data_IF_933804336917
#
_entry.id   IF_933804336917
#
_cell.length_a   1.000
_cell.length_b   1.000
_cell.length_c   1.000
_cell.angle_alpha   90.00
_cell.angle_beta   90.00
_cell.angle_gamma   90.00
#
_symmetry.space_group_name_H-M   'P 1'
#
loop_
_entity.id
_entity.type
_entity.pdbx_description
1 polymer ?
#
# COMPACT_ATOMS: atom_id res chain seq x y z
N UNK A 1 15.10 -36.40 -8.44
CA UNK A 1 15.31 -36.09 -6.93
C UNK A 1 15.64 -35.09 -7.52
N UNK A 2 14.32 -33.70 -7.64
CA UNK A 2 14.15 -32.49 -7.75
C UNK A 2 14.55 -31.85 -6.22
N UNK A 3 15.52 -30.82 -6.24
CA UNK A 3 16.14 -30.08 -5.15
C UNK A 3 15.19 -28.54 -5.26
N UNK A 4 14.21 -28.44 -4.80
CA UNK A 4 13.53 -27.02 -4.77
C UNK A 4 14.21 -26.30 -3.76
N UNK A 5 14.90 -24.96 -4.75
CA UNK A 5 15.88 -23.54 -4.41
C UNK A 5 15.07 -22.79 -3.32
N UNK A 6 15.77 -22.05 -2.89
CA UNK A 6 15.47 -21.36 -1.57
C UNK A 6 14.84 -19.89 -1.79
N UNK A 7 13.37 -20.41 -1.77
CA UNK A 7 12.33 -19.41 -1.86
C UNK A 7 12.03 -18.86 -0.34
N UNK A 8 12.46 -18.89 0.30
CA UNK A 8 11.63 -18.65 1.66
C UNK A 8 13.09 -17.66 2.30
N UNK A 9 13.83 -17.59 1.96
CA UNK A 9 14.61 -16.85 2.35
C UNK A 9 14.77 -15.54 1.96
N UNK A 10 14.15 -14.85 0.31
CA UNK A 10 14.02 -13.94 -0.08
C UNK A 10 12.67 -13.60 0.54
N UNK A 11 11.71 -14.16 0.77
CA UNK A 11 10.38 -13.51 1.17
C UNK A 11 10.94 -13.01 2.72
N UNK A 12 11.20 -13.85 3.53
CA UNK A 12 11.53 -13.37 4.79
C UNK A 12 11.99 -12.01 4.89
N UNK A 13 13.38 -11.60 3.88
CA UNK A 13 14.31 -10.37 3.95
C UNK A 13 12.95 -9.56 3.59
N UNK A 14 12.62 -9.65 2.82
CA UNK A 14 11.56 -8.66 2.27
C UNK A 14 10.50 -8.76 3.34
N UNK A 15 9.71 -9.53 3.79
CA UNK A 15 8.67 -9.37 4.84
C UNK A 15 9.48 -8.42 6.47
N UNK A 16 10.75 -8.73 6.62
CA UNK A 16 11.26 -7.75 7.53
C UNK A 16 12.01 -6.34 7.51
N UNK A 17 12.20 -6.33 5.91
CA UNK A 17 12.23 -4.46 5.22
C UNK A 17 11.25 -4.10 5.51
N UNK A 18 10.03 -4.32 5.22
CA UNK A 18 8.62 -3.84 5.01
C UNK A 18 8.30 -3.47 7.07
N UNK A 19 8.78 -3.79 7.82
CA UNK A 19 8.97 -4.19 9.16
C UNK A 19 9.89 -3.25 9.70
N UNK A 20 11.00 -2.62 9.10
CA UNK A 20 12.11 -1.87 9.40
C UNK A 20 11.78 -0.31 9.02
N UNK A 21 10.67 0.03 8.39
CA UNK A 21 10.27 1.26 7.76
C UNK A 21 9.21 2.30 8.70
N UNK A 22 9.44 2.52 10.05
CA UNK A 22 8.56 3.16 10.96
C UNK A 22 7.86 3.97 9.96
N UNK A 23 6.94 3.66 8.96
CA UNK A 23 5.19 4.40 8.99
C UNK A 23 4.87 3.86 9.45
N UNK A 24 3.82 3.68 10.27
CA UNK A 24 2.43 2.92 10.42
C UNK A 24 1.71 2.19 9.19
N UNK A 25 1.69 1.19 8.70
CA UNK A 25 1.35 0.52 7.47
C UNK A 25 0.01 1.65 6.60
N UNK A 26 -1.00 1.74 7.83
CA UNK A 26 -2.02 2.81 7.33
C UNK A 26 -1.18 4.28 6.97
N UNK A 27 -0.64 4.89 7.47
CA UNK A 27 0.20 6.12 6.85
C UNK A 27 0.02 5.59 5.61
N UNK A 28 1.18 4.74 5.17
CA UNK A 28 1.63 4.12 3.82
C UNK A 28 0.55 3.99 2.74
N UNK A 29 -0.76 3.11 3.21
CA UNK A 29 -1.63 3.05 2.93
C UNK A 29 -2.30 4.59 2.63
N UNK A 30 -2.74 5.41 3.14
CA UNK A 30 -3.25 6.72 3.09
C UNK A 30 -2.47 7.38 1.99
N UNK A 31 -0.90 7.41 2.09
CA UNK A 31 -0.50 8.27 0.99
C UNK A 31 -0.37 7.73 -0.42
N UNK A 32 -0.36 6.49 -0.27
CA UNK A 32 0.07 5.91 -1.52
C UNK A 32 -1.91 6.09 -2.57
N UNK A 33 -2.82 5.76 -1.68
CA UNK A 33 -4.33 6.41 -2.10
C UNK A 33 -4.27 7.72 -2.59
N UNK A 34 -3.99 8.88 -1.98
CA UNK A 34 -3.61 10.25 -2.33
C UNK A 34 -3.30 10.44 -3.07
N UNK A 35 -1.64 9.42 -3.37
CA UNK A 35 -0.99 9.28 -5.15
C UNK A 35 -1.80 8.96 -6.02
N UNK A 36 -2.26 8.08 -6.33
CA UNK A 36 -3.56 7.20 -6.76
C UNK A 36 -4.68 8.35 -7.61
N UNK A 37 -4.55 8.59 -6.03
CA UNK A 37 -6.37 9.89 -6.41
C UNK A 37 -5.82 10.35 -7.40
N UNK A 38 -4.81 10.98 -7.28
CA UNK A 38 -4.37 12.25 -7.88
C UNK A 38 -3.69 11.91 -9.55
N UNK A 39 -3.72 10.78 -9.58
CA UNK A 39 -3.57 10.26 -11.21
C UNK A 39 -4.46 9.83 -11.59
N UNK A 40 -5.50 9.45 -10.97
CA UNK A 40 -6.93 9.14 -11.70
C UNK A 40 -7.57 10.48 -12.30
N UNK A 41 -6.95 11.71 -11.28
CA UNK A 41 -7.62 13.25 -11.68
C UNK A 41 -7.02 13.46 -12.96
N UNK A 42 -5.67 13.41 -13.03
CA UNK A 42 -5.21 13.63 -14.65
C UNK A 42 -5.61 12.80 -15.54
N UNK A 43 -6.13 12.08 -15.22
CA UNK A 43 -6.30 10.93 -16.60
C UNK A 43 -7.67 11.41 -16.50
N UNK A 44 -8.66 12.00 -15.76
CA UNK A 44 -9.68 12.82 -15.94
C UNK A 44 -11.10 11.89 -15.42
N UNK A 45 -10.46 10.65 -14.66
CA UNK A 45 -11.46 10.07 -14.06
C UNK A 45 -11.62 10.45 -12.61
N UNK A 46 -12.54 10.89 -12.52
CA UNK A 46 -12.94 11.88 -11.20
C UNK A 46 -13.85 11.32 -10.30
N UNK A 47 -14.57 9.76 -10.68
CA UNK A 47 -15.04 9.02 -9.47
C UNK A 47 -14.01 8.10 -9.48
N UNK A 48 -13.08 7.56 -9.70
CA UNK A 48 -12.06 7.00 -9.09
C UNK A 48 -10.75 7.44 -8.42
N UNK A 49 -10.87 8.81 -8.56
CA UNK A 49 -10.22 10.01 -7.23
C UNK A 49 -10.88 10.01 -6.28
N UNK A 50 -12.24 10.14 -6.59
CA UNK A 50 -13.10 10.15 -5.06
C UNK A 50 -12.89 8.93 -4.42
N UNK A 51 -13.04 7.55 -5.13
CA UNK A 51 -13.15 6.43 -4.07
C UNK A 51 -11.76 6.59 -3.86
N UNK A 52 -10.75 7.05 -3.95
CA UNK A 52 -9.18 6.59 -3.53
C UNK A 52 -9.14 7.82 -2.81
N UNK A 53 -9.61 8.69 -2.49
CA UNK A 53 -9.66 9.30 -1.38
C UNK A 53 -10.47 8.88 -0.07
N UNK A 54 -11.57 8.71 0.02
CA UNK A 54 -12.07 7.87 0.54
C UNK A 54 -11.21 6.76 1.59
N UNK A 55 -10.64 6.15 0.44
CA UNK A 55 -9.67 4.73 0.99
C UNK A 55 -8.68 5.97 1.86
N UNK A 56 -8.14 6.65 1.57
CA UNK A 56 -7.38 7.58 2.24
C UNK A 56 -7.73 8.17 3.60
N UNK A 57 -9.09 8.59 3.69
CA UNK A 57 -9.58 9.05 5.03
C UNK A 57 -9.81 7.55 6.00
N UNK A 58 -10.04 6.40 5.26
CA UNK A 58 -10.21 5.25 6.25
C UNK A 58 -8.93 4.83 6.35
N UNK A 59 -8.03 4.80 6.31
CA UNK A 59 -6.62 4.87 6.75
C UNK A 59 -5.96 5.89 7.49
N UNK A 60 -6.18 7.02 7.39
CA UNK A 60 -6.01 7.96 8.14
C UNK A 60 -7.17 7.53 9.81
N UNK A 61 -8.43 7.22 9.68
CA UNK A 61 -9.21 7.57 10.81
C UNK A 61 -9.69 6.14 10.84
N UNK A 62 -9.19 5.16 11.11
CA UNK A 62 -9.41 3.78 11.06
C UNK A 62 -10.60 3.54 12.34
N UNK A 63 -11.80 2.66 12.19
CA UNK A 63 -12.83 2.65 13.07
C UNK A 63 -12.23 1.93 14.22
N UNK A 64 -12.90 2.28 15.35
CA UNK A 64 -12.54 1.79 17.09
C UNK A 64 -13.10 0.21 16.68
#
# INVERSE_FOLDING_TARGET
MATAQPQSACETDRQAHIEAAAFPTREYIGAMALEMARLARDEGDVRLAGLLEQAASVAGHPPA
#
